data_IF_713848934416
#
_entry.id   IF_713848934416
#
_cell.length_a   1.000
_cell.length_b   1.000
_cell.length_c   1.000
_cell.angle_alpha   90.00
_cell.angle_beta   90.00
_cell.angle_gamma   90.00
#
_symmetry.space_group_name_H-M   'P 1'
#
loop_
_entity.id
_entity.type
_entity.pdbx_description
1 polymer ?
#
# COMPACT_ATOMS: atom_id res chain seq x y z
N UNK A 1 16.65 6.50 5.23
CA UNK A 1 15.92 5.51 4.55
C UNK A 1 14.37 5.32 5.84
N UNK A 2 13.87 6.08 5.37
CA UNK A 2 12.20 6.26 5.95
C UNK A 2 11.14 5.33 4.99
N UNK A 3 10.90 4.21 5.88
CA UNK A 3 9.18 3.45 5.54
C UNK A 3 8.61 3.57 5.88
N UNK A 4 7.10 3.90 5.29
CA UNK A 4 5.99 3.78 6.03
C UNK A 4 5.01 3.12 5.82
N UNK A 5 4.52 2.40 6.87
CA UNK A 5 3.55 1.35 6.30
C UNK A 5 2.52 1.58 6.69
N UNK A 6 1.87 1.61 5.57
CA UNK A 6 0.28 1.73 5.60
C UNK A 6 -0.77 0.18 5.72
N UNK A 7 -1.28 0.51 6.85
CA UNK A 7 -2.40 -0.52 7.02
C UNK A 7 -3.75 -0.63 6.32
N UNK A 8 -4.39 -1.32 6.41
CA UNK A 8 -5.69 -1.35 5.17
C UNK A 8 -6.90 -2.56 5.76
N UNK A 9 -7.73 -2.10 6.35
CA UNK A 9 -8.66 -3.03 6.96
C UNK A 9 -8.92 -4.04 5.45
N UNK A 10 -9.32 -5.27 6.04
CA UNK A 10 -9.76 -6.31 4.43
C UNK A 10 -10.94 -7.04 5.43
N UNK A 11 -11.85 -7.23 4.26
CA UNK A 11 -12.86 -8.14 4.91
C UNK A 11 -12.64 -9.75 3.77
N UNK A 12 -11.64 -9.74 2.95
CA UNK A 12 -11.18 -10.63 2.13
C UNK A 12 -9.56 -10.58 2.16
N UNK A 13 -8.79 -11.98 1.82
CA UNK A 13 -7.50 -11.91 1.42
C UNK A 13 -7.10 -10.72 0.57
N UNK A 14 -6.08 -10.43 0.07
CA UNK A 14 -6.12 -9.37 -0.68
C UNK A 14 -5.61 -9.87 -2.21
N UNK A 15 -5.63 -9.68 -3.12
CA UNK A 15 -6.46 -9.60 -4.78
C UNK A 15 -5.07 -9.08 -5.54
N UNK A 16 -5.00 -9.49 -6.99
CA UNK A 16 -4.15 -8.29 -7.63
C UNK A 16 -5.12 -6.54 -8.14
N UNK A 17 -6.50 -7.02 -7.75
CA UNK A 17 -7.11 -5.70 -7.51
C UNK A 17 -7.34 -4.94 -6.65
N UNK A 18 -6.67 -5.45 -5.49
CA UNK A 18 -7.41 -4.59 -4.36
C UNK A 18 -6.77 -3.62 -4.08
N UNK A 19 -7.26 -2.24 -3.57
CA UNK A 19 -7.02 -1.05 -4.04
C UNK A 19 -5.62 -0.68 -2.54
N UNK A 20 -4.43 0.00 -2.70
CA UNK A 20 -3.33 0.30 -1.48
C UNK A 20 -3.34 1.95 -1.94
N UNK A 21 -4.02 2.67 -0.47
CA UNK A 21 -4.32 3.57 -0.66
C UNK A 21 -3.40 4.45 0.16
N UNK A 22 -3.32 5.99 0.14
CA UNK A 22 -2.67 6.56 1.25
C UNK A 22 -3.21 8.27 1.23
N UNK A 23 -3.71 8.90 1.95
CA UNK A 23 -4.29 9.84 2.44
C UNK A 23 -3.46 11.57 1.94
N UNK A 24 -2.30 10.88 2.94
CA UNK A 24 -1.38 12.13 2.82
C UNK A 24 -0.11 12.34 1.52
N UNK A 25 -0.07 13.15 1.23
CA UNK A 25 0.58 13.03 -0.22
C UNK A 25 1.66 14.28 0.17
N UNK A 26 1.55 15.33 0.31
CA UNK A 26 2.67 15.74 0.20
C UNK A 26 3.48 16.14 1.86
N UNK A 27 3.08 15.93 3.12
CA UNK A 27 3.38 15.78 3.86
C UNK A 27 4.14 14.56 4.74
N UNK A 28 4.48 13.78 3.59
CA UNK A 28 4.60 12.08 4.15
C UNK A 28 5.99 12.07 3.29
N UNK A 29 7.34 12.02 4.16
CA UNK A 29 8.77 11.78 3.73
C UNK A 29 9.05 10.77 3.89
N UNK A 30 8.73 9.82 3.01
CA UNK A 30 9.18 8.70 3.22
C UNK A 30 9.46 8.28 1.59
N UNK A 31 10.70 6.87 1.72
CA UNK A 31 10.90 6.46 0.44
C UNK A 31 10.38 5.39 -0.09
N UNK A 32 10.29 5.34 0.63
CA UNK A 32 9.22 3.26 0.32
C UNK A 32 7.79 3.43 1.22
N UNK A 33 6.80 3.22 0.22
CA UNK A 33 5.60 2.23 1.05
C UNK A 33 5.60 1.16 1.15
N UNK A 34 4.91 0.41 2.76
CA UNK A 34 4.83 -0.96 2.57
C UNK A 34 3.07 -1.36 2.82
N UNK A 35 2.40 -1.82 2.06
CA UNK A 35 1.19 -2.24 1.87
C UNK A 35 0.96 -3.38 2.95
N UNK A 36 0.45 -3.44 4.19
CA UNK A 36 -0.02 -4.11 4.82
C UNK A 36 -1.74 -4.43 4.99
N UNK A 37 -2.20 -5.67 4.49
CA UNK A 37 -3.87 -5.92 4.66
C UNK A 37 -3.92 -7.20 6.05
N UNK A 38 -5.19 -6.54 6.75
CA UNK A 38 -5.35 -6.69 8.02
C UNK A 38 -6.93 -7.59 7.59
N UNK A 39 -7.17 -8.36 8.36
CA UNK A 39 -8.32 -8.57 7.96
C UNK A 39 -9.34 -8.28 8.97
N UNK A 40 -10.69 -8.13 8.68
CA UNK A 40 -11.51 -7.21 9.57
C UNK A 40 -11.61 -8.28 10.90
N UNK A 41 -11.44 -8.92 11.28
CA UNK A 41 -12.02 -9.84 12.51
C UNK A 41 -9.93 -10.35 13.46
N UNK A 42 -8.97 -9.51 12.41
CA UNK A 42 -7.45 -9.77 13.11
C UNK A 42 -6.83 -10.90 13.37
N UNK A 43 -7.49 -11.71 12.73
CA UNK A 43 -6.91 -13.14 12.37
C UNK A 43 -6.01 -13.38 11.55
N UNK A 44 -5.74 -12.85 10.13
CA UNK A 44 -4.53 -12.79 9.50
C UNK A 44 -4.35 -11.40 8.93
N UNK A 45 -3.09 -11.40 8.60
CA UNK A 45 -2.25 -10.33 7.65
C UNK A 45 -1.78 -10.40 7.09
N UNK A 46 -1.51 -9.81 6.07
CA UNK A 46 -0.82 -9.87 4.44
C UNK A 46 0.08 -8.87 4.26
N UNK A 47 1.54 -8.78 4.03
CA UNK A 47 2.35 -7.99 3.31
C UNK A 47 1.62 -7.91 1.71
N UNK A 48 1.38 -7.31 1.79
CA UNK A 48 0.47 -6.69 0.30
C UNK A 48 1.53 -6.44 -0.91
N UNK A 49 2.56 -6.33 -0.35
CA UNK A 49 3.83 -5.12 -1.27
C UNK A 49 4.34 -3.74 -0.54
N UNK A 50 5.48 -3.70 -1.56
CA UNK A 50 5.71 -2.44 -1.00
C UNK A 50 5.97 -1.41 -2.83
N UNK A 51 6.22 -0.45 -2.18
CA UNK A 51 6.96 0.57 -3.54
C UNK A 51 7.88 2.17 -3.74
N UNK A 52 8.38 2.51 -4.39
CA UNK A 52 9.12 3.27 -3.69
C UNK A 52 7.93 4.70 -3.60
N UNK A 53 7.96 5.96 -3.08
CA UNK A 53 7.27 6.77 -3.07
C UNK A 53 7.30 7.70 -4.14
N UNK A 54 8.25 7.77 -4.64
CA UNK A 54 8.04 8.16 -6.53
C UNK A 54 7.79 7.30 -7.40
N UNK A 55 7.91 6.49 -7.50
CA UNK A 55 6.95 5.48 -8.30
C UNK A 55 5.70 5.39 -8.05
N UNK A 56 5.15 5.09 -6.63
CA UNK A 56 3.86 5.52 -6.10
C UNK A 56 2.88 6.13 -6.78
N UNK A 57 3.73 7.81 -6.76
CA UNK A 57 2.93 8.88 -7.14
C UNK A 57 2.73 8.82 -8.91
N UNK A 58 3.77 7.97 -9.24
CA UNK A 58 3.64 8.27 -10.75
C UNK A 58 2.35 7.03 -11.05
N UNK A 59 2.02 6.07 -10.63
CA UNK A 59 1.04 5.15 -10.79
C UNK A 59 -0.36 5.29 -10.16
N UNK A 60 -0.12 6.69 -9.17
CA UNK A 60 -1.48 6.21 -8.06
C UNK A 60 -2.19 7.19 -9.49
N UNK A 61 -3.82 6.47 -8.67
CA UNK A 61 -4.67 7.61 -9.43
C UNK A 61 -5.29 8.16 -7.84
N UNK A 62 -5.33 9.24 -8.12
CA UNK A 62 -6.16 10.63 -7.51
C UNK A 62 -7.57 10.37 -7.07
N UNK A 63 -8.19 9.78 -6.09
CA UNK A 63 -9.45 10.34 -6.15
C UNK A 63 -10.18 10.41 -5.03
N UNK A 64 -11.10 11.43 -5.22
CA UNK A 64 -11.86 12.42 -4.44
C UNK A 64 -12.55 12.22 -3.54
N UNK A 65 -12.12 12.76 -2.22
CA UNK A 65 -13.44 12.60 -0.98
C UNK A 65 -15.03 12.30 -1.81
N UNK A 66 -15.89 11.17 -0.60
CA UNK A 66 -16.64 11.28 -1.69
C UNK A 66 -17.33 10.51 -2.95
N UNK A 67 -16.13 10.21 -3.85
CA UNK A 67 -16.72 8.76 -4.82
C UNK A 67 -17.24 7.72 -4.54
N UNK A 68 -17.85 7.02 -4.60
CA UNK A 68 -18.32 5.88 -4.74
C UNK A 68 -18.02 5.02 -5.63
N UNK A 69 -17.43 3.33 -5.27
CA UNK A 69 -17.01 2.83 -6.10
C UNK A 69 -17.75 1.77 -6.59
N UNK A 70 -17.89 1.34 -7.66
CA UNK A 70 -18.50 0.07 -7.90
C UNK A 70 -19.45 -0.75 -6.90
N UNK A 71 -18.42 -1.44 -5.89
CA UNK A 71 -18.84 -2.07 -5.02
C UNK A 71 -19.67 -1.22 -3.63
N UNK A 72 -19.35 -0.31 -3.70
CA UNK A 72 -20.52 0.42 -2.83
C UNK A 72 -19.80 1.26 -1.74
N UNK A 73 -18.43 1.02 -1.87
CA UNK A 73 -17.81 1.60 -0.65
C UNK A 73 -17.19 3.03 -1.14
N UNK A 74 -17.85 4.19 -0.20
CA UNK A 74 -17.49 5.95 -0.71
C UNK A 74 -16.28 6.03 0.38
N UNK A 75 -15.54 6.64 -0.76
CA UNK A 75 -13.96 7.25 0.08
C UNK A 75 -14.27 8.31 0.94
N UNK A 76 -14.14 8.33 2.01
CA UNK A 76 -14.10 9.74 3.26
C UNK A 76 -13.21 10.23 2.97
N UNK A 77 -12.06 10.29 2.45
CA UNK A 77 -10.82 11.22 1.92
C UNK A 77 -10.61 11.65 0.62
N UNK A 78 -9.82 11.83 0.69
CA UNK A 78 -9.21 12.19 -1.00
C UNK A 78 -7.89 11.55 -0.33
N UNK A 79 -7.70 10.44 -1.90
CA UNK A 79 -6.78 9.36 -1.54
C UNK A 79 -5.88 8.95 -2.95
N UNK A 80 -4.51 8.68 -2.98
CA UNK A 80 -4.10 8.33 -3.77
C UNK A 80 -4.06 6.36 -3.65
N UNK A 81 -4.75 5.74 -5.16
CA UNK A 81 -4.84 4.61 -4.69
C UNK A 81 -3.78 3.80 -6.28
N UNK A 82 -3.52 2.51 -5.27
CA UNK A 82 -2.61 2.40 -6.81
C UNK A 82 -3.10 0.56 -6.30
N UNK A 83 -2.74 -0.14 -7.20
CA UNK A 83 -3.40 -1.96 -7.01
C UNK A 83 -1.84 -2.90 -6.22
N UNK A 84 -2.39 -3.63 -5.75
CA UNK A 84 -1.50 -4.78 -5.39
C UNK A 84 -1.15 -5.38 -6.41
N UNK A 85 -1.06 -5.29 -7.48
CA UNK A 85 -0.67 -5.65 -8.93
C UNK A 85 0.46 -5.03 -9.36
N UNK A 86 0.63 -3.73 -8.82
CA UNK A 86 1.51 -2.54 -9.15
C UNK A 86 2.75 -2.93 -8.06
N UNK A 87 2.94 -3.32 -7.26
CA UNK A 87 3.22 -3.40 -6.17
C UNK A 87 4.62 -4.44 -6.06
N UNK A 88 5.63 -4.41 -5.79
CA UNK A 88 6.87 -5.24 -5.70
C UNK A 88 6.88 -6.18 -4.70
N UNK A 89 7.48 -7.42 -4.60
CA UNK A 89 6.89 -8.32 -3.42
C UNK A 89 8.14 -7.50 -2.72
N UNK A 90 8.23 -7.61 -1.35
CA UNK A 90 8.97 -7.67 -0.38
C UNK A 90 9.95 -8.60 -0.23
N UNK A 91 10.33 -9.49 -0.73
CA UNK A 91 11.30 -10.24 -0.53
C UNK A 91 12.09 -9.99 -1.80
N UNK A 92 11.37 -9.69 -3.14
CA UNK A 92 12.50 -8.98 -4.17
C UNK A 92 13.26 -7.74 -3.88
N UNK A 93 12.63 -6.51 -3.24
CA UNK A 93 13.19 -5.57 -2.74
C UNK A 93 14.04 -5.58 -1.75
N UNK A 94 14.23 -6.59 -0.56
CA UNK A 94 14.77 -6.95 0.39
C UNK A 94 16.32 -7.73 -0.39
N UNK A 95 15.87 -8.84 -1.08
CA UNK A 95 17.16 -9.48 -1.48
C UNK A 95 18.00 -8.49 -2.24
N UNK A 96 17.63 -7.52 -2.79
CA UNK A 96 18.83 -6.29 -3.96
C UNK A 96 19.30 -5.29 -3.26
N UNK A 97 18.95 -5.21 -1.40
CA UNK A 97 19.48 -4.85 -0.66
C UNK A 97 20.91 -5.08 -0.12
N UNK A 98 21.71 -4.10 -0.48
CA UNK A 98 22.94 -4.51 0.19
C UNK A 98 23.20 -4.58 2.23
N UNK A 99 23.42 -5.31 3.03
CA UNK A 99 23.73 -4.79 4.20
C UNK A 99 22.03 -6.23 4.79
N UNK A 100 21.19 -6.08 4.35
CA UNK A 100 19.93 -7.08 4.86
C UNK A 100 20.33 -8.21 5.61
N UNK A 101 21.33 -9.26 4.66
CA UNK A 101 21.89 -10.42 5.24
C UNK A 101 22.27 -10.37 6.37
N UNK A 102 22.49 -9.26 6.96
CA UNK A 102 23.00 -9.03 8.35
C UNK A 102 21.97 -9.23 9.30
N UNK A 103 20.69 -8.77 9.13
CA UNK A 103 19.43 -9.09 9.65
C UNK A 103 18.79 -10.37 9.38
N UNK A 104 19.10 -10.89 9.02
CA UNK A 104 18.62 -12.65 8.77
C UNK A 104 19.45 -13.44 8.89
#
# INVERSE_FOLDING_TARGET
NNIEVKTMNLYYPPKEGTDCCTTTYYDQKCDMYFFVGLLNDKSKAWIEGCIYSKDFFKKANYIKKGTTRSDGFTYKWDNWVVKVKDLSSVDKVLSNTTGLDTFL
#
